data_IF_655743016348
#
_entry.id   IF_655743016348
#
_cell.length_a   1.000
_cell.length_b   1.000
_cell.length_c   1.000
_cell.angle_alpha   90.00
_cell.angle_beta   90.00
_cell.angle_gamma   90.00
#
_symmetry.space_group_name_H-M   'P 1'
#
loop_
_entity.id
_entity.type
_entity.pdbx_description
1 polymer ?
#
# COMPACT_ATOMS: atom_id res chain seq x y z
N UNK A 1 -57.59 76.56 -2.90
CA UNK A 1 -56.68 76.65 -1.51
C UNK A 1 -56.64 75.09 -1.57
N UNK A 2 -55.40 75.07 -0.81
CA UNK A 2 -54.94 73.71 -0.44
C UNK A 2 -54.60 72.78 -1.15
N UNK A 3 -52.97 72.10 -1.22
CA UNK A 3 -52.42 71.87 -0.08
C UNK A 3 -50.74 71.51 -0.76
N UNK A 4 -49.62 71.77 -0.31
CA UNK A 4 -48.19 71.90 -0.69
C UNK A 4 -47.75 70.66 -0.45
N UNK A 5 -46.76 70.24 -1.23
CA UNK A 5 -45.39 69.96 -1.16
C UNK A 5 -44.15 69.22 -1.85
N UNK A 6 -43.03 69.50 -2.60
CA UNK A 6 -41.69 69.42 -2.21
C UNK A 6 -41.94 67.87 -2.30
N UNK A 7 -40.80 67.48 -3.50
CA UNK A 7 -39.97 66.35 -3.17
C UNK A 7 -38.42 66.96 -3.51
N UNK A 8 -37.56 66.10 -2.83
CA UNK A 8 -36.38 66.12 -2.45
C UNK A 8 -35.14 65.12 -3.19
N UNK A 9 -34.52 66.07 -3.75
CA UNK A 9 -33.42 65.31 -4.74
C UNK A 9 -32.70 63.97 -4.26
N UNK A 10 -32.24 62.90 -4.54
CA UNK A 10 -31.48 61.64 -4.14
C UNK A 10 -30.23 61.59 -5.03
N UNK A 11 -29.15 62.14 -4.00
CA UNK A 11 -27.78 61.44 -4.49
C UNK A 11 -27.30 59.89 -4.40
N UNK A 12 -26.80 59.83 -5.48
CA UNK A 12 -26.57 58.33 -5.46
C UNK A 12 -24.90 58.20 -5.08
N UNK A 13 -24.64 57.41 -3.97
CA UNK A 13 -23.52 57.10 -3.68
C UNK A 13 -22.81 56.10 -3.86
N UNK A 14 -22.27 55.81 -4.72
CA UNK A 14 -21.36 53.43 -5.21
C UNK A 14 -20.11 53.84 -4.28
N UNK A 15 -20.87 52.30 -3.95
CA UNK A 15 -19.72 51.91 -2.93
C UNK A 15 -19.20 50.82 -3.72
N UNK A 16 -17.82 51.35 -4.21
CA UNK A 16 -17.42 49.74 -4.82
C UNK A 16 -16.62 49.14 -3.85
N UNK A 17 -17.14 48.05 -3.67
CA UNK A 17 -17.39 47.21 -2.70
C UNK A 17 -15.59 45.92 -3.54
N UNK A 18 -14.33 45.94 -3.21
CA UNK A 18 -13.44 45.19 -3.82
C UNK A 18 -13.47 44.22 -2.80
N UNK A 19 -13.46 43.21 -3.48
CA UNK A 19 -13.67 41.90 -2.98
C UNK A 19 -12.12 41.63 -2.48
N UNK A 20 -11.31 40.76 -1.44
CA UNK A 20 -10.47 40.12 -1.54
C UNK A 20 -10.23 38.40 -2.32
N UNK A 21 -9.64 38.53 -3.26
CA UNK A 21 -9.47 37.21 -4.12
C UNK A 21 -8.78 36.85 -2.78
N UNK A 22 -10.17 36.14 -2.00
CA UNK A 22 -9.16 34.78 -1.02
C UNK A 22 -9.18 33.42 -2.32
N UNK A 23 -7.15 33.25 -2.41
CA UNK A 23 -7.05 32.08 -2.53
C UNK A 23 -7.53 31.20 -1.45
N UNK A 24 -8.80 30.29 -2.15
CA UNK A 24 -9.35 29.12 -1.12
C UNK A 24 -7.67 28.63 -1.57
N UNK A 25 -6.73 27.99 -0.35
CA UNK A 25 -5.96 27.01 -0.79
C UNK A 25 -6.64 26.05 -0.81
N UNK A 26 -6.96 25.29 -1.67
CA UNK A 26 -7.46 23.64 -1.20
C UNK A 26 -7.23 22.83 -0.53
N UNK A 27 -8.04 22.95 1.15
CA UNK A 27 -7.80 22.08 1.97
C UNK A 27 -7.47 20.50 1.58
N UNK A 28 -6.71 20.55 1.68
CA UNK A 28 -6.05 19.02 1.43
C UNK A 28 -7.27 17.84 1.54
N UNK A 29 -7.67 17.07 0.77
CA UNK A 29 -8.93 15.89 1.12
C UNK A 29 -8.22 15.24 2.24
N UNK A 30 -9.14 14.84 3.50
CA UNK A 30 -8.37 14.08 4.39
C UNK A 30 -8.98 12.46 4.03
N UNK A 31 -7.83 11.59 3.61
CA UNK A 31 -8.41 10.66 2.83
C UNK A 31 -7.86 9.58 4.30
N UNK A 32 -8.72 8.20 4.25
CA UNK A 32 -8.52 7.19 5.03
C UNK A 32 -7.31 6.69 5.32
N UNK A 33 -6.83 6.06 3.84
CA UNK A 33 -5.44 5.23 3.63
C UNK A 33 -4.06 6.40 2.43
N UNK A 34 -3.14 6.45 3.11
CA UNK A 34 -2.29 6.61 2.12
C UNK A 34 -1.43 5.43 1.37
N UNK A 35 -2.07 5.20 0.05
CA UNK A 35 -1.14 3.76 -0.40
C UNK A 35 0.30 3.57 -1.02
N UNK A 36 0.98 3.10 -0.45
CA UNK A 36 2.81 3.36 -0.93
C UNK A 36 2.32 2.66 -2.36
N UNK A 37 3.23 2.93 -3.41
CA UNK A 37 3.64 1.70 -4.46
C UNK A 37 3.86 0.40 -4.29
N UNK A 38 3.21 -0.18 -5.06
CA UNK A 38 3.12 -1.71 -4.30
C UNK A 38 4.97 -2.16 -4.51
N UNK A 39 5.07 -2.86 -3.85
CA UNK A 39 6.89 -3.32 -3.64
C UNK A 39 6.49 -4.91 -3.98
N UNK A 40 6.29 -5.29 -5.54
CA UNK A 40 6.39 -6.49 -6.08
C UNK A 40 8.36 -7.10 -6.85
N UNK A 41 8.14 -8.26 -6.21
CA UNK A 41 9.80 -9.01 -6.88
C UNK A 41 9.08 -10.27 -7.16
N UNK A 42 9.37 -10.53 -8.52
CA UNK A 42 9.35 -12.19 -9.29
C UNK A 42 10.55 -12.68 -9.50
N UNK A 43 10.90 -13.87 -8.86
CA UNK A 43 12.10 -14.12 -9.64
C UNK A 43 11.46 -15.72 -10.30
N UNK A 44 12.67 -16.15 -11.56
CA UNK A 44 12.31 -17.20 -11.89
C UNK A 44 13.22 -17.97 -11.92
N UNK A 45 12.90 -19.56 -11.73
CA UNK A 45 13.89 -20.26 -11.36
C UNK A 45 13.80 -21.42 -12.43
N UNK A 46 15.15 -21.21 -13.23
CA UNK A 46 15.56 -22.35 -14.40
C UNK A 46 16.24 -23.48 -13.65
N UNK A 47 17.01 -24.75 -14.46
CA UNK A 47 17.92 -24.93 -14.43
C UNK A 47 19.29 -24.36 -13.77
N UNK A 48 19.39 -23.10 -14.72
CA UNK A 48 20.81 -22.19 -14.40
C UNK A 48 21.23 -21.78 -13.44
N UNK A 49 19.72 -21.14 -12.45
CA UNK A 49 19.62 -20.16 -11.26
C UNK A 49 18.37 -19.64 -11.22
N UNK A 50 18.59 -18.75 -10.73
CA UNK A 50 17.36 -17.40 -9.84
C UNK A 50 17.47 -16.61 -11.23
N UNK A 51 16.96 -15.79 -11.41
CA UNK A 51 16.50 -14.83 -12.39
C UNK A 51 15.57 -13.62 -12.25
N UNK A 52 16.20 -12.94 -12.07
CA UNK A 52 15.03 -11.60 -11.10
C UNK A 52 14.21 -11.17 -12.67
N UNK A 53 12.92 -11.21 -12.72
CA UNK A 53 11.95 -10.91 -13.96
C UNK A 53 11.50 -9.24 -13.70
N UNK A 54 11.99 -8.17 -14.17
CA UNK A 54 11.75 -6.86 -14.16
C UNK A 54 10.21 -6.91 -14.23
N UNK A 55 10.43 -7.18 -15.98
CA UNK A 55 9.21 -7.30 -16.88
C UNK A 55 7.76 -8.01 -16.38
N UNK A 56 8.04 -9.10 -15.18
CA UNK A 56 6.92 -9.50 -14.44
C UNK A 56 6.81 -8.94 -13.45
N UNK A 57 7.89 -8.37 -12.59
CA UNK A 57 7.70 -7.36 -11.47
C UNK A 57 6.65 -5.97 -11.44
N UNK A 58 7.01 -5.66 -12.76
CA UNK A 58 6.56 -4.41 -13.65
C UNK A 58 4.64 -5.04 -13.58
N UNK A 59 4.64 -6.46 -14.10
CA UNK A 59 3.29 -6.20 -14.37
C UNK A 59 2.17 -6.61 -13.02
N UNK A 60 3.04 -7.03 -11.93
CA UNK A 60 2.42 -7.16 -10.37
C UNK A 60 2.21 -6.00 -9.72
N UNK A 61 2.96 -5.27 -9.83
CA UNK A 61 2.86 -3.75 -9.43
C UNK A 61 1.59 -3.13 -9.54
N UNK A 62 1.81 -3.14 -11.45
CA UNK A 62 0.81 -2.87 -12.22
C UNK A 62 -1.04 -3.11 -11.58
N UNK A 63 -1.01 -4.45 -11.46
CA UNK A 63 -2.58 -5.08 -11.24
C UNK A 63 -2.74 -4.72 -9.31
N UNK A 64 -1.64 -4.57 -8.70
CA UNK A 64 -1.54 -4.74 -7.66
C UNK A 64 -2.15 -3.01 -7.11
N UNK A 65 -1.51 -2.48 -7.76
CA UNK A 65 -1.99 -0.50 -7.59
C UNK A 65 -3.39 -0.85 -8.63
N UNK A 66 -3.60 -1.45 -9.59
CA UNK A 66 -5.17 -1.15 -9.74
C UNK A 66 -6.37 -1.78 -8.75
N UNK A 67 -5.78 -2.75 -8.77
CA UNK A 67 -7.14 -3.49 -7.47
C UNK A 67 -6.63 -3.64 -6.42
N UNK A 68 -5.51 -2.45 -5.68
CA UNK A 68 -6.28 -2.00 -4.18
C UNK A 68 -7.12 -0.76 -4.08
N UNK A 69 -6.67 -0.20 -5.36
CA UNK A 69 -7.26 0.97 -5.85
C UNK A 69 -9.05 0.96 -5.70
N UNK A 70 -9.33 -0.55 -6.45
CA UNK A 70 -10.97 -0.54 -6.80
C UNK A 70 -11.27 -1.08 -5.84
N UNK A 71 -10.35 -1.68 -4.69
CA UNK A 71 -10.89 -2.76 -3.54
C UNK A 71 -11.23 -1.94 -2.61
N UNK A 72 -10.86 -0.54 -2.67
CA UNK A 72 -10.82 0.53 -1.50
C UNK A 72 -11.72 0.99 -1.53
N UNK A 73 -11.86 1.43 -2.82
CA UNK A 73 -13.23 2.40 -3.70
C UNK A 73 -14.60 1.94 -3.25
N UNK A 74 -14.52 0.27 -3.56
CA UNK A 74 -15.39 -0.62 -3.46
C UNK A 74 -16.14 -0.96 -1.85
N UNK A 75 -14.80 -0.79 -1.20
CA UNK A 75 -15.85 -0.83 0.23
C UNK A 75 -15.52 0.52 0.60
N UNK A 76 -15.81 1.32 0.02
CA UNK A 76 -15.95 2.90 0.59
C UNK A 76 -15.29 3.50 1.42
N UNK A 77 -13.76 3.18 1.25
CA UNK A 77 -12.86 3.60 1.63
C UNK A 77 -12.05 4.94 0.90
N UNK A 78 -12.01 5.99 1.09
CA UNK A 78 -10.86 7.46 0.39
C UNK A 78 -9.43 6.77 0.48
N UNK A 79 -9.10 7.15 -0.16
CA UNK A 79 -7.51 7.07 -0.49
C UNK A 79 -6.53 7.82 -1.24
N UNK A 80 -5.16 8.11 -1.36
CA UNK A 80 -4.20 8.79 -1.47
C UNK A 80 -3.13 7.76 -2.21
N UNK A 81 -3.05 7.88 -3.48
CA UNK A 81 -1.43 7.22 -3.89
C UNK A 81 -0.31 7.97 -3.81
N UNK A 82 0.98 7.52 -3.11
CA UNK A 82 1.92 8.28 -2.96
C UNK A 82 2.71 7.62 -4.47
N UNK A 83 2.63 9.24 -4.91
CA UNK A 83 3.42 9.46 -5.71
C UNK A 83 5.50 9.58 -6.21
N UNK A 84 5.78 8.45 -6.16
CA UNK A 84 7.64 8.51 -6.55
C UNK A 84 8.05 9.24 -7.57
N UNK A 85 8.86 10.07 -7.38
CA UNK A 85 9.67 10.94 -8.25
C UNK A 85 10.90 10.52 -8.48
N UNK A 86 11.49 10.75 -9.10
CA UNK A 86 12.84 10.81 -9.19
C UNK A 86 13.68 11.08 -8.50
N UNK A 87 13.36 12.18 -8.21
CA UNK A 87 13.72 12.87 -6.40
C UNK A 87 13.32 12.57 -5.04
N UNK A 88 12.57 11.27 -5.09
CA UNK A 88 12.52 10.69 -4.21
C UNK A 88 13.54 10.56 -3.02
N UNK A 89 13.20 10.88 -1.69
CA UNK A 89 14.45 11.25 -0.86
C UNK A 89 14.51 10.03 -0.24
N UNK A 90 15.74 9.78 -0.19
CA UNK A 90 16.47 8.74 0.23
C UNK A 90 16.31 8.09 1.35
N UNK A 91 15.48 9.06 2.11
CA UNK A 91 15.55 8.71 3.71
C UNK A 91 13.25 8.22 3.19
N UNK A 92 13.04 8.23 2.53
CA UNK A 92 11.88 7.69 2.05
C UNK A 92 12.21 6.39 1.76
N UNK A 93 13.47 5.94 0.32
CA UNK A 93 13.73 4.68 0.85
C UNK A 93 14.04 3.99 1.53
N UNK A 94 14.57 4.81 2.70
CA UNK A 94 15.09 4.01 3.99
C UNK A 94 13.96 3.13 4.75
N UNK A 95 13.06 4.20 4.61
CA UNK A 95 11.76 4.10 5.16
C UNK A 95 10.97 2.43 5.07
N UNK A 96 10.92 2.41 3.34
CA UNK A 96 10.18 1.11 2.61
C UNK A 96 10.93 0.32 2.88
N UNK A 97 12.47 0.63 3.12
CA UNK A 97 13.34 -1.02 3.30
C UNK A 97 13.16 -1.08 5.00
N UNK A 98 13.00 -0.36 6.38
CA UNK A 98 12.65 -0.31 7.31
C UNK A 98 11.37 -0.97 7.37
N UNK A 99 10.34 -0.40 6.61
CA UNK A 99 9.09 -1.14 6.87
C UNK A 99 8.95 -2.78 6.35
N UNK A 100 10.00 -3.11 5.22
CA UNK A 100 10.31 -4.41 4.58
C UNK A 100 10.81 -5.68 6.00
N UNK A 101 12.11 -4.75 6.52
CA UNK A 101 12.19 -5.31 7.91
C UNK A 101 11.29 -5.91 8.76
N UNK A 102 10.82 -4.59 9.41
CA UNK A 102 9.56 -4.37 10.38
C UNK A 102 8.66 -5.70 10.29
N UNK A 103 8.34 -5.66 9.11
CA UNK A 103 7.02 -6.77 9.20
C UNK A 103 7.63 -7.87 8.81
N UNK A 104 8.68 -8.46 8.01
CA UNK A 104 9.70 -9.55 7.99
C UNK A 104 9.72 -10.28 9.73
N UNK A 105 9.84 -9.73 10.30
CA UNK A 105 9.70 -9.89 11.98
C UNK A 105 9.03 -10.49 12.30
N UNK A 106 6.99 -9.88 11.97
CA UNK A 106 6.52 -10.47 12.32
C UNK A 106 6.19 -11.98 12.21
N UNK A 107 6.44 -12.45 11.43
CA UNK A 107 6.87 -14.17 11.20
C UNK A 107 7.83 -14.57 12.09
N UNK A 108 8.85 -14.22 12.24
CA UNK A 108 10.12 -14.54 13.63
C UNK A 108 9.43 -14.82 15.12
N UNK A 109 9.69 -16.33 15.04
CA UNK A 109 9.74 -16.58 16.32
C UNK A 109 10.92 -15.87 17.51
N UNK A 110 10.38 -15.10 18.56
CA UNK A 110 11.32 -14.53 19.55
C UNK A 110 11.34 -15.55 20.91
N UNK A 111 12.75 -15.95 20.98
CA UNK A 111 12.79 -17.14 22.05
C UNK A 111 12.28 -16.32 23.77
N UNK A 112 12.32 -15.27 23.70
CA UNK A 112 12.37 -14.22 25.12
C UNK A 112 11.61 -13.78 25.32
N UNK A 113 10.39 -13.30 24.03
CA UNK A 113 9.60 -12.64 24.76
C UNK A 113 8.37 -13.65 25.64
N UNK A 114 7.80 -13.05 25.85
CA UNK A 114 6.90 -14.26 27.09
C UNK A 114 5.18 -14.44 26.79
N UNK A 115 4.93 -15.50 26.19
CA UNK A 115 3.70 -15.35 25.18
C UNK A 115 4.01 -16.39 24.18
N UNK A 116 2.68 -17.15 24.38
CA UNK A 116 2.57 -18.36 23.16
C UNK A 116 2.07 -17.95 21.93
N UNK A 117 2.58 -16.63 21.45
CA UNK A 117 2.05 -15.76 20.36
C UNK A 117 2.68 -15.29 19.46
N UNK A 118 2.81 -15.68 18.00
CA UNK A 118 3.29 -15.56 16.87
C UNK A 118 2.79 -13.72 16.46
N UNK A 119 2.87 -13.12 17.69
CA UNK A 119 2.43 -11.76 17.64
C UNK A 119 3.28 -10.72 18.57
N UNK A 120 4.48 -10.06 17.06
CA UNK A 120 4.90 -8.99 17.56
C UNK A 120 4.41 -7.82 17.37
N UNK A 121 3.12 -7.61 18.14
CA UNK A 121 2.40 -6.81 17.16
C UNK A 121 2.66 -5.26 17.74
N UNK A 122 3.26 -5.37 18.81
CA UNK A 122 4.18 -3.61 18.99
C UNK A 122 5.57 -3.15 18.57
N UNK A 123 4.91 -3.68 16.97
CA UNK A 123 6.37 -3.09 16.02
C UNK A 123 5.32 -1.76 15.14
N UNK A 124 6.98 -1.00 15.24
CA UNK A 124 6.46 0.35 14.97
C UNK A 124 7.34 0.81 13.74
N UNK A 125 7.22 1.64 12.92
CA UNK A 125 8.01 2.46 11.94
C UNK A 125 8.32 3.60 12.69
N UNK A 126 7.78 3.98 13.93
CA UNK A 126 7.92 5.27 14.75
C UNK A 126 7.86 6.64 14.01
N UNK A 127 9.13 7.34 14.41
CA UNK A 127 9.07 9.02 14.50
C UNK A 127 9.08 9.15 12.35
N UNK A 128 9.77 7.74 11.56
CA UNK A 128 10.19 7.45 10.43
C UNK A 128 8.75 7.42 9.07
N UNK A 129 7.42 7.56 10.06
CA UNK A 129 6.57 7.53 9.40
C UNK A 129 6.22 9.25 8.86
N UNK A 130 6.42 9.95 9.74
CA UNK A 130 6.49 11.23 9.69
C UNK A 130 7.20 11.92 7.98
N UNK A 131 8.15 11.14 7.43
CA UNK A 131 8.71 11.44 6.58
C UNK A 131 7.33 11.51 5.08
N UNK A 132 6.17 10.58 5.34
CA UNK A 132 5.09 10.46 4.34
C UNK A 132 3.98 11.67 4.89
N UNK A 133 4.00 12.43 6.29
CA UNK A 133 3.22 13.60 6.25
C UNK A 133 3.44 14.75 5.48
N UNK A 134 3.09 14.78 4.28
CA UNK A 134 2.56 15.62 3.63
C UNK A 134 1.98 16.79 4.46
N UNK A 135 1.84 17.50 3.32
CA UNK A 135 0.45 18.68 3.34
C UNK A 135 -0.90 18.08 3.57
N UNK A 136 -1.10 16.52 3.62
CA UNK A 136 -2.46 15.44 3.95
C UNK A 136 -2.45 15.26 5.16
N UNK A 137 -4.27 15.49 5.48
CA UNK A 137 -4.33 14.52 6.33
C UNK A 137 -5.10 13.12 6.32
N UNK A 138 -4.02 12.53 6.49
CA UNK A 138 -4.17 10.64 6.39
C UNK A 138 -4.21 10.39 7.56
N UNK A 139 -5.18 8.98 8.27
CA UNK A 139 -5.06 8.32 9.34
C UNK A 139 -4.00 7.07 9.01
N UNK A 140 -4.21 6.52 8.00
CA UNK A 140 -3.20 5.30 8.16
C UNK A 140 -2.29 5.44 6.35
N UNK A 141 -1.42 4.67 6.72
CA UNK A 141 -0.15 4.24 5.37
C UNK A 141 -0.41 2.77 5.04
N UNK A 142 -0.80 2.51 3.99
CA UNK A 142 -0.92 0.84 3.75
C UNK A 142 0.28 0.56 2.34
N UNK A 143 0.88 -0.45 2.99
CA UNK A 143 1.92 -1.11 2.09
C UNK A 143 1.75 -1.91 1.77
N UNK A 144 1.81 -2.59 0.25
CA UNK A 144 1.72 -3.57 -0.44
C UNK A 144 2.93 -4.40 -0.64
N UNK A 145 3.46 -5.32 -0.04
CA UNK A 145 4.56 -6.49 -0.52
C UNK A 145 4.09 -7.97 -1.11
N UNK A 146 5.10 -7.98 -2.27
CA UNK A 146 4.87 -9.15 -3.16
C UNK A 146 6.40 -9.65 -3.10
N UNK A 147 6.51 -10.98 -2.93
CA UNK A 147 7.46 -11.69 -3.25
C UNK A 147 7.12 -13.84 -4.32
N UNK A 148 7.44 -13.56 -5.26
CA UNK A 148 7.59 -15.15 -5.82
C UNK A 148 8.75 -15.52 -6.19
N UNK A 149 8.79 -16.57 -6.27
CA UNK A 149 9.93 -17.74 -7.11
C UNK A 149 8.83 -18.44 -8.16
N UNK A 150 9.09 -18.35 -8.99
CA UNK A 150 8.55 -19.21 -10.03
C UNK A 150 9.28 -20.07 -10.87
N UNK A 151 9.21 -21.63 -10.41
CA UNK A 151 9.86 -22.54 -11.29
C UNK A 151 9.48 -22.66 -12.45
N UNK A 152 10.44 -22.95 -13.37
CA UNK A 152 10.48 -23.37 -14.84
C UNK A 152 10.10 -24.73 -14.82
N UNK A 153 9.15 -25.38 -15.92
CA UNK A 153 8.83 -26.91 -16.72
C UNK A 153 10.61 -27.49 -16.38
N UNK A 154 11.68 -27.05 -16.70
CA UNK A 154 12.50 -27.99 -16.69
C UNK A 154 13.60 -27.95 -15.18
N UNK A 155 13.10 -27.30 -13.91
CA UNK A 155 14.13 -27.16 -13.03
C UNK A 155 12.26 -28.42 -12.10
N UNK A 156 11.20 -28.97 -12.57
CA UNK A 156 10.26 -29.38 -12.19
C UNK A 156 10.47 -30.78 -13.05
N UNK A 157 11.29 -31.00 -14.10
CA UNK A 157 11.14 -32.41 -14.73
C UNK A 157 12.36 -32.77 -14.54
N UNK A 158 13.58 -32.15 -13.95
CA UNK A 158 14.48 -32.47 -13.04
C UNK A 158 14.45 -33.01 -11.83
N UNK A 159 13.70 -32.09 -10.63
CA UNK A 159 13.60 -32.78 -9.87
C UNK A 159 12.44 -34.20 -9.49
N UNK A 160 11.86 -34.45 -10.92
CA UNK A 160 11.38 -36.03 -10.77
C UNK A 160 11.74 -36.88 -11.72
N UNK A 161 13.32 -36.51 -12.19
CA UNK A 161 14.19 -37.16 -12.96
C UNK A 161 15.38 -37.50 -11.67
N UNK A 162 15.12 -36.45 -10.58
CA UNK A 162 16.78 -36.49 -9.62
C UNK A 162 15.64 -38.11 -8.63
N UNK A 163 14.08 -37.71 -8.53
CA UNK A 163 13.41 -38.55 -7.89
C UNK A 163 13.24 -40.06 -7.77
N UNK A 164 13.07 -40.20 -9.23
CA UNK A 164 13.16 -41.55 -10.20
C UNK A 164 14.66 -42.01 -9.93
N UNK A 165 15.56 -41.80 -9.98
CA UNK A 165 16.98 -42.17 -9.92
C UNK A 165 17.53 -42.86 -8.07
N UNK A 166 16.90 -41.56 -7.31
CA UNK A 166 16.98 -41.51 -5.98
C UNK A 166 15.81 -41.83 -4.96
N UNK A 167 14.81 -42.00 -5.58
CA UNK A 167 13.87 -42.52 -4.98
C UNK A 167 13.07 -41.04 -4.18
N UNK A 168 13.76 -39.67 -4.14
CA UNK A 168 13.66 -38.77 -3.11
C UNK A 168 13.68 -37.72 -4.05
N UNK A 169 12.33 -36.81 -4.25
CA UNK A 169 11.79 -35.61 -4.99
C UNK A 169 12.16 -34.73 -4.70
N UNK A 170 12.93 -33.67 -5.14
CA UNK A 170 13.38 -32.85 -3.98
C UNK A 170 12.24 -31.97 -3.85
N UNK A 171 12.15 -31.30 -2.50
CA UNK A 171 11.18 -29.87 -2.53
C UNK A 171 10.84 -28.86 -3.73
N UNK A 172 9.84 -27.87 -3.98
CA UNK A 172 9.87 -27.47 -4.62
C UNK A 172 10.13 -25.75 -4.41
N UNK A 173 10.94 -25.05 -4.73
CA UNK A 173 11.18 -23.68 -4.54
C UNK A 173 10.06 -22.52 -5.14
N UNK A 174 8.99 -23.23 -5.12
CA UNK A 174 7.74 -22.45 -5.43
C UNK A 174 7.46 -21.43 -4.18
N UNK A 175 7.39 -20.45 -4.17
CA UNK A 175 7.31 -19.40 -2.99
C UNK A 175 6.26 -18.47 -3.55
N UNK A 176 5.41 -18.35 -2.94
CA UNK A 176 4.60 -17.05 -3.21
C UNK A 176 3.99 -16.53 -2.25
N UNK A 177 4.17 -15.27 -1.53
CA UNK A 177 3.22 -14.40 -1.04
C UNK A 177 3.22 -13.07 -0.95
N UNK A 178 2.02 -12.50 -1.00
CA UNK A 178 1.45 -11.14 -0.54
C UNK A 178 1.40 -10.58 0.85
N UNK A 179 1.66 -9.25 1.10
CA UNK A 179 1.19 -9.01 2.53
C UNK A 179 0.61 -7.23 2.03
N UNK A 180 -0.44 -7.25 2.76
CA UNK A 180 -0.59 -5.86 3.02
C UNK A 180 -0.45 -5.83 4.72
N UNK A 181 0.17 -4.51 5.18
CA UNK A 181 0.47 -3.90 6.35
C UNK A 181 -0.23 -2.40 6.14
N UNK A 182 -1.21 -2.43 7.78
CA UNK A 182 -1.24 -0.54 7.68
C UNK A 182 -0.19 0.32 8.91
N UNK A 183 -0.09 0.99 8.81
CA UNK A 183 0.64 2.00 10.24
C UNK A 183 -0.36 2.83 10.76
N UNK A 184 0.02 3.43 11.63
CA UNK A 184 -0.81 4.91 11.94
C UNK A 184 0.11 5.52 11.42
N UNK A 185 -0.39 6.57 11.33
CA UNK A 185 0.51 7.93 10.20
C UNK A 185 0.94 9.06 11.57
N UNK A 186 -0.10 9.27 12.99
CA UNK A 186 0.65 9.85 13.70
C UNK A 186 1.61 9.28 14.99
N UNK A 187 1.69 7.74 14.85
CA UNK A 187 2.58 7.06 15.67
C UNK A 187 3.32 6.45 14.95
N UNK A 188 3.32 5.95 14.26
CA UNK A 188 4.12 4.74 13.24
C UNK A 188 3.51 3.55 14.14
N UNK A 189 3.01 3.03 14.45
CA UNK A 189 2.49 1.86 15.07
C UNK A 189 1.57 1.48 13.75
N UNK A 190 2.21 -0.16 13.85
CA UNK A 190 1.36 -1.40 12.84
C UNK A 190 -0.08 -1.47 13.70
N UNK A 191 -1.23 -1.00 12.40
CA UNK A 191 -2.58 -1.45 13.08
C UNK A 191 -3.29 -2.69 12.56
N UNK A 192 -2.86 -3.09 10.89
CA UNK A 192 -3.03 -4.50 10.55
C UNK A 192 -1.79 -4.57 9.40
N UNK A 193 -2.46 -6.34 9.71
CA UNK A 193 -1.26 -7.06 8.55
C UNK A 193 -2.52 -7.86 8.37
N UNK A 194 -2.22 -8.83 6.80
CA UNK A 194 -2.83 -9.54 6.04
C UNK A 194 -1.95 -10.36 5.28
N UNK A 195 -1.37 -11.66 5.47
CA UNK A 195 -0.66 -12.18 4.31
C UNK A 195 -1.65 -13.31 3.73
N UNK A 196 -1.28 -13.36 2.70
CA UNK A 196 -2.35 -14.40 1.64
C UNK A 196 -0.85 -14.79 0.73
N UNK A 197 -1.08 -16.70 0.93
CA UNK A 197 -0.36 -17.35 -0.15
C UNK A 197 -0.65 -17.81 -1.39
N UNK A 198 -0.02 -17.94 -2.17
CA UNK A 198 -0.27 -18.54 -3.59
C UNK A 198 -0.52 -17.41 -4.20
N UNK A 199 -1.02 -17.37 -5.45
CA UNK A 199 -1.62 -17.08 -6.64
C UNK A 199 -0.51 -16.23 -7.36
N UNK A 200 -0.87 -15.62 -8.54
CA UNK A 200 0.57 -15.06 -9.54
C UNK A 200 -0.04 -13.61 -9.80
N UNK A 201 0.50 -12.82 -9.54
CA UNK A 201 -0.20 -11.26 -9.23
C UNK A 201 0.26 -11.15 -10.91
N UNK A 202 0.64 -11.06 -11.42
CA UNK A 202 0.64 -10.96 -12.91
C UNK A 202 0.03 -11.23 -13.79
N UNK A 203 -1.08 -12.25 -13.62
CA UNK A 203 -2.25 -12.41 -14.05
C UNK A 203 -3.19 -11.75 -13.23
N UNK A 204 -4.64 -10.73 -13.76
CA UNK A 204 -5.11 -9.89 -13.38
C UNK A 204 -6.57 -10.65 -12.88
N UNK A 205 -6.65 -11.95 -13.48
CA UNK A 205 -8.05 -12.42 -12.27
C UNK A 205 -7.34 -12.97 -11.01
N UNK A 206 -6.31 -13.87 -10.60
CA UNK A 206 -5.50 -14.22 -9.81
C UNK A 206 -4.93 -12.50 -9.00
N UNK A 207 -4.74 -12.00 -9.19
CA UNK A 207 -4.38 -10.59 -7.93
C UNK A 207 -5.14 -9.95 -7.54
N UNK A 208 -6.18 -9.96 -8.60
CA UNK A 208 -7.43 -9.56 -8.31
C UNK A 208 -8.50 -10.24 -6.80
N UNK A 209 -7.95 -11.58 -6.42
CA UNK A 209 -8.21 -12.52 -5.70
C UNK A 209 -7.25 -12.21 -4.45
N UNK A 210 -5.60 -12.32 -5.02
CA UNK A 210 -5.06 -11.69 -3.60
C UNK A 210 -5.82 -10.72 -3.43
N UNK A 211 -5.60 -9.47 -3.94
CA UNK A 211 -5.87 -7.93 -2.74
C UNK A 211 -7.31 -8.47 -2.08
N UNK A 212 -8.46 -8.56 -2.97
CA UNK A 212 -9.72 -9.21 -2.21
C UNK A 212 -9.53 -9.59 -0.77
N UNK A 213 -8.91 -11.21 -1.17
CA UNK A 213 -8.51 -11.63 0.37
C UNK A 213 -7.56 -11.20 1.57
N UNK A 214 -6.34 -10.26 1.02
CA UNK A 214 -5.60 -9.33 1.57
C UNK A 214 -6.31 -8.34 2.07
N UNK A 215 -7.90 -7.69 1.96
CA UNK A 215 -8.63 -6.74 2.17
C UNK A 215 -9.45 -7.31 3.34
N UNK A 216 -9.69 -8.40 2.75
CA UNK A 216 -10.60 -9.25 4.27
C UNK A 216 -9.92 -9.78 5.12
N UNK A 217 -8.71 -9.80 5.22
CA UNK A 217 -7.68 -10.52 6.31
C UNK A 217 -7.48 -9.64 7.46
N UNK A 218 -7.39 -8.14 6.79
CA UNK A 218 -7.49 -6.59 7.52
C UNK A 218 -8.46 -6.15 8.36
N UNK A 219 -9.61 -6.19 7.43
CA UNK A 219 -11.00 -5.96 7.88
C UNK A 219 -11.26 -7.15 9.14
N UNK A 220 -10.88 -8.15 9.03
CA UNK A 220 -11.46 -9.41 10.24
C UNK A 220 -10.15 -9.22 11.63
N UNK A 221 -8.93 -8.42 11.37
CA UNK A 221 -8.17 -7.84 12.50
C UNK A 221 -8.69 -7.41 13.54
N UNK A 222 -9.57 -6.48 13.74
CA UNK A 222 -10.72 -5.54 14.03
C UNK A 222 -11.98 -6.29 15.21
N UNK A 223 -11.93 -7.48 14.81
CA UNK A 223 -12.84 -7.98 15.63
C UNK A 223 -12.51 -9.21 16.31
#
# INVERSE_FOLDING_TARGET
>A
MGKVSIFSSIAIGGMLALSPLAYAQDAAEAADYLVMPPNAEVVFITTGGAEPRADWSDAARMNFESHVSDQLTANGHSFMSFETSEDTSEDIEQLMLLQELVTASLSMHIPHKEGNGYNNTDLSLGDSVALLRGENDVDEVLFVDHYSQIESSGVFLMAVAVGTVTGYVPPSNNVRFSRFSTFDMETGDLTNTAIHMFGDPRDVGESQNIVSNLMRGMSLAGQ
#
